data_IF_349356214327
#
_entry.id   IF_349356214327
#
_cell.length_a   1.000
_cell.length_b   1.000
_cell.length_c   1.000
_cell.angle_alpha   90.00
_cell.angle_beta   90.00
_cell.angle_gamma   90.00
#
_symmetry.space_group_name_H-M   'P 1'
#
loop_
_entity.id
_entity.type
_entity.pdbx_description
1 polymer ?
#
# COMPACT_ATOMS: atom_id res chain seq x y z
N UNK A 1 -40.85 7.87 26.50
CA UNK A 1 -40.19 8.50 25.15
C UNK A 1 -39.49 7.42 24.65
N UNK A 2 -39.77 6.21 24.45
CA UNK A 2 -39.03 4.99 24.11
C UNK A 2 -38.23 4.96 22.78
N UNK A 3 -36.92 5.39 23.43
CA UNK A 3 -35.78 5.39 22.34
C UNK A 3 -35.82 3.81 21.67
N UNK A 4 -35.99 3.20 20.15
CA UNK A 4 -36.44 2.48 19.66
C UNK A 4 -34.90 1.91 19.82
N UNK A 5 -34.36 1.04 20.35
CA UNK A 5 -32.95 0.75 20.79
C UNK A 5 -33.26 -0.57 19.62
N UNK A 6 -32.65 0.07 18.60
CA UNK A 6 -32.34 -0.39 16.79
C UNK A 6 -31.14 -1.59 17.08
N UNK A 7 -30.42 -1.75 18.73
CA UNK A 7 -29.41 -2.60 18.56
C UNK A 7 -29.35 -3.77 18.93
N UNK A 8 -30.69 -4.11 18.62
CA UNK A 8 -31.11 -5.83 18.81
C UNK A 8 -30.96 -7.07 17.93
N UNK A 9 -30.88 -6.34 16.88
CA UNK A 9 -30.18 -7.38 15.79
C UNK A 9 -28.76 -7.83 15.64
N UNK A 10 -28.90 -9.41 15.85
CA UNK A 10 -27.16 -10.20 15.70
C UNK A 10 -26.26 -9.40 14.69
N UNK A 11 -26.56 -8.83 13.43
CA UNK A 11 -26.09 -8.51 12.80
C UNK A 11 -25.25 -6.98 13.26
N UNK A 12 -26.35 -5.93 13.23
CA UNK A 12 -25.79 -5.33 14.24
C UNK A 12 -24.67 -5.01 15.10
N UNK A 13 -24.73 -5.94 15.67
CA UNK A 13 -23.49 -6.61 16.53
C UNK A 13 -22.14 -6.76 16.12
N UNK A 14 -22.87 -7.80 14.80
CA UNK A 14 -21.16 -8.52 14.52
C UNK A 14 -20.35 -7.91 13.97
N UNK A 15 -21.31 -6.25 12.96
CA UNK A 15 -20.68 -5.30 12.01
C UNK A 15 -19.95 -3.97 13.15
N UNK A 16 -20.55 -4.09 14.10
CA UNK A 16 -19.85 -3.48 15.24
C UNK A 16 -18.86 -3.79 15.44
N UNK A 17 -18.81 -5.21 15.54
CA UNK A 17 -17.60 -5.96 16.15
C UNK A 17 -16.31 -6.06 15.66
N UNK A 18 -16.61 -5.56 13.79
CA UNK A 18 -15.81 -5.55 12.81
C UNK A 18 -15.06 -4.54 12.49
N UNK A 19 -15.74 -3.35 12.92
CA UNK A 19 -15.20 -2.74 13.10
C UNK A 19 -14.55 -1.98 14.61
N UNK A 20 -14.46 -2.54 15.39
CA UNK A 20 -14.00 -2.45 16.55
C UNK A 20 -12.21 -3.24 16.07
N UNK A 21 -12.73 -3.96 15.15
CA UNK A 21 -11.01 -5.35 15.19
C UNK A 21 -10.34 -3.67 14.18
N UNK A 22 -11.02 -3.89 13.23
CA UNK A 22 -10.80 -2.70 12.13
C UNK A 22 -10.24 -1.80 12.92
N UNK A 23 -10.62 -1.14 14.08
CA UNK A 23 -9.73 0.50 14.64
C UNK A 23 -8.46 -0.21 15.00
N UNK A 24 -8.09 -1.39 15.29
CA UNK A 24 -6.84 -1.76 15.89
C UNK A 24 -5.79 -1.51 15.30
N UNK A 25 -6.07 -2.04 13.93
CA UNK A 25 -5.04 -1.83 12.90
C UNK A 25 -3.99 -0.50 12.58
N UNK A 26 -4.37 0.47 12.75
CA UNK A 26 -3.86 1.86 12.32
C UNK A 26 -3.23 1.65 13.31
N UNK A 27 -2.98 1.25 14.78
CA UNK A 27 -1.82 1.25 15.83
C UNK A 27 -1.19 0.05 15.52
N UNK A 28 -1.47 -1.08 15.00
CA UNK A 28 -0.81 -2.14 15.02
C UNK A 28 0.44 -1.69 13.23
N UNK A 29 -0.06 -0.90 12.53
CA UNK A 29 0.68 -0.13 11.25
C UNK A 29 1.31 0.61 12.05
N UNK A 30 1.01 1.63 12.84
CA UNK A 30 2.03 2.82 13.12
C UNK A 30 3.24 2.02 14.17
N UNK A 31 3.05 1.00 14.86
CA UNK A 31 3.87 0.38 15.23
C UNK A 31 4.73 -0.01 14.61
N UNK A 32 4.13 -1.05 13.46
CA UNK A 32 5.30 -1.05 12.32
C UNK A 32 5.52 -0.51 11.83
N UNK A 33 5.17 0.46 11.33
CA UNK A 33 6.43 2.03 11.29
C UNK A 33 6.84 1.74 11.77
N UNK A 34 6.99 2.32 13.18
CA UNK A 34 8.21 2.74 13.90
C UNK A 34 8.98 1.73 14.43
N UNK A 35 8.78 0.16 14.14
CA UNK A 35 9.57 -0.78 14.63
C UNK A 35 10.77 -0.88 13.21
N UNK A 36 10.10 -0.21 11.84
CA UNK A 36 11.24 -0.36 10.83
C UNK A 36 11.59 0.71 10.40
N UNK A 37 10.98 2.01 10.72
CA UNK A 37 11.41 3.23 11.05
C UNK A 37 13.13 2.97 10.30
N UNK A 38 14.24 2.60 11.31
CA UNK A 38 15.80 2.78 11.06
C UNK A 38 16.03 2.13 9.98
N UNK A 39 15.28 0.67 9.19
CA UNK A 39 15.32 0.23 8.15
C UNK A 39 15.13 1.51 6.76
N UNK A 40 14.04 1.91 7.13
CA UNK A 40 13.38 3.12 5.74
C UNK A 40 14.47 4.21 6.00
N UNK A 41 15.10 4.78 6.71
CA UNK A 41 16.34 5.29 6.89
C UNK A 41 17.05 4.79 5.77
N UNK A 42 18.03 3.98 6.08
CA UNK A 42 18.93 2.87 5.72
C UNK A 42 18.86 2.95 4.23
N UNK A 43 17.58 2.78 3.89
CA UNK A 43 17.06 2.44 2.44
C UNK A 43 17.11 3.89 2.24
N UNK A 44 16.75 5.14 2.02
CA UNK A 44 16.80 5.87 1.51
C UNK A 44 18.43 6.68 1.50
N UNK A 45 19.21 6.33 2.33
CA UNK A 45 20.69 6.50 2.78
C UNK A 45 21.23 6.08 1.16
N UNK A 46 20.60 4.19 0.97
CA UNK A 46 21.21 3.74 -0.28
C UNK A 46 20.47 3.78 -1.38
N UNK A 47 19.73 4.54 -1.64
CA UNK A 47 18.75 5.14 -2.40
C UNK A 47 20.02 6.17 -3.12
N UNK A 48 20.52 7.17 -1.83
CA UNK A 48 20.99 8.12 -2.91
C UNK A 48 22.68 7.56 -3.47
N UNK A 49 22.80 6.75 -2.46
CA UNK A 49 24.06 5.86 -3.08
C UNK A 49 24.32 5.02 -4.37
N UNK A 50 22.74 4.80 -5.23
CA UNK A 50 22.46 3.97 -5.97
C UNK A 50 22.44 5.03 -7.00
N UNK A 51 22.01 6.14 -6.92
CA UNK A 51 21.60 7.31 -7.90
C UNK A 51 22.61 7.68 -8.16
N UNK A 52 23.94 8.31 -7.59
CA UNK A 52 25.13 9.07 -7.44
C UNK A 52 25.92 7.52 -8.71
N UNK A 53 25.99 6.22 -7.98
CA UNK A 53 26.49 4.88 -8.62
C UNK A 53 26.09 5.08 -10.48
N UNK A 54 24.47 5.44 -10.73
CA UNK A 54 23.89 4.85 -12.03
C UNK A 54 24.24 6.38 -12.82
N UNK A 55 24.92 7.58 -12.37
CA UNK A 55 24.77 9.01 -12.58
C UNK A 55 23.41 9.19 -13.32
N UNK A 56 22.46 9.46 -12.30
CA UNK A 56 21.65 9.99 -12.44
C UNK A 56 21.27 11.13 -11.85
N UNK A 57 20.46 12.13 -12.08
CA UNK A 57 19.60 13.20 -11.40
C UNK A 57 17.90 12.43 -11.43
N UNK A 58 18.11 12.15 -10.46
CA UNK A 58 16.61 11.74 -10.05
C UNK A 58 16.25 12.79 -10.00
N UNK A 59 14.72 12.75 -10.81
CA UNK A 59 14.44 13.87 -11.39
C UNK A 59 13.27 14.55 -10.84
N UNK A 60 13.18 15.81 -10.48
CA UNK A 60 12.53 16.63 -9.10
C UNK A 60 11.17 16.22 -9.97
N UNK A 61 10.58 16.08 -11.13
CA UNK A 61 9.71 15.49 -11.68
C UNK A 61 8.51 14.88 -10.50
N UNK A 62 9.07 13.29 -9.82
CA UNK A 62 8.68 12.37 -8.97
C UNK A 62 7.71 13.17 -7.83
N UNK A 63 8.56 14.09 -7.09
CA UNK A 63 7.89 14.86 -5.70
C UNK A 63 7.00 15.78 -5.98
N UNK A 64 6.71 16.30 -7.00
CA UNK A 64 5.32 16.70 -7.54
C UNK A 64 4.24 15.88 -7.42
N UNK A 65 4.22 14.99 -8.08
CA UNK A 65 3.48 13.98 -8.47
C UNK A 65 2.80 13.23 -6.78
N UNK A 66 3.76 13.03 -6.31
CA UNK A 66 3.53 12.28 -4.64
C UNK A 66 2.67 13.01 -3.92
N UNK A 67 3.65 14.53 -3.97
CA UNK A 67 3.12 16.13 -3.01
C UNK A 67 1.11 16.13 -3.88
N UNK A 68 1.17 16.00 -5.01
CA UNK A 68 -0.68 16.22 -5.64
C UNK A 68 -1.23 15.03 -5.08
N UNK A 69 -1.08 13.92 -4.72
CA UNK A 69 -1.74 12.17 -4.29
C UNK A 69 -1.75 12.46 -3.04
N UNK A 70 -0.72 13.02 -2.36
CA UNK A 70 -0.80 13.32 -0.63
C UNK A 70 -1.76 14.39 -0.24
N UNK A 71 -1.80 15.71 -1.03
CA UNK A 71 -2.70 16.49 -1.19
C UNK A 71 -4.35 16.39 -1.54
N UNK A 72 -4.28 15.46 -2.49
CA UNK A 72 -6.10 15.08 -2.91
C UNK A 72 -6.59 14.21 -2.10
N UNK A 73 -5.48 12.86 -1.41
CA UNK A 73 -6.39 12.00 -0.14
C UNK A 73 -6.49 13.21 1.04
N UNK A 74 -6.12 14.18 1.23
CA UNK A 74 -5.51 15.10 2.71
C UNK A 74 -7.25 15.50 2.37
N UNK A 75 -7.33 16.10 1.04
CA UNK A 75 -8.47 17.26 0.65
C UNK A 75 -9.60 16.38 0.61
N UNK A 76 -9.64 15.06 0.08
CA UNK A 76 -10.66 14.77 -0.13
C UNK A 76 -11.42 13.66 1.21
N UNK A 77 -10.53 13.61 1.97
CA UNK A 77 -10.73 13.00 3.52
C UNK A 77 -11.38 14.11 4.54
N UNK A 78 -10.57 15.18 4.51
CA UNK A 78 -11.67 16.68 5.32
C UNK A 78 -12.57 17.19 4.65
N UNK A 79 -12.84 17.15 3.25
CA UNK A 79 -14.08 17.86 2.74
C UNK A 79 -15.21 16.81 3.25
N UNK A 80 -14.73 15.34 3.10
CA UNK A 80 -15.98 14.44 3.45
C UNK A 80 -16.41 13.68 5.19
N UNK A 81 -15.15 14.09 5.99
CA UNK A 81 -15.47 14.62 7.33
C UNK A 81 -16.00 16.20 7.53
N UNK A 82 -15.66 16.79 7.38
CA UNK A 82 -16.70 18.19 7.36
C UNK A 82 -18.09 18.08 6.63
N UNK A 83 -18.47 17.59 5.62
CA UNK A 83 -19.85 17.45 5.34
C UNK A 83 -20.00 15.64 6.11
N UNK A 84 -19.71 15.66 6.90
CA UNK A 84 -20.21 14.35 7.56
C UNK A 84 -20.94 14.65 8.90
N UNK A 85 -19.89 15.55 9.15
CA UNK A 85 -20.34 16.78 10.84
C UNK A 85 -21.54 17.63 10.40
N UNK A 86 -21.15 18.35 9.49
CA UNK A 86 -22.33 19.01 8.99
C UNK A 86 -23.80 18.45 8.66
N UNK A 87 -24.06 17.59 7.84
CA UNK A 87 -24.74 16.42 7.88
C UNK A 87 -25.49 15.78 8.52
N UNK A 88 -24.93 15.71 9.88
CA UNK A 88 -24.97 14.75 11.45
C UNK A 88 -26.11 15.08 12.20
N UNK A 89 -27.50 14.41 11.92
CA UNK A 89 -28.52 13.96 12.33
C UNK A 89 -28.57 14.93 13.86
N UNK A 90 -28.98 15.98 14.30
CA UNK A 90 -29.23 16.09 15.96
C UNK A 90 -29.36 15.10 17.07
N UNK A 91 -30.53 13.87 16.43
CA UNK A 91 -31.01 13.03 17.37
C UNK A 91 -30.14 11.91 17.11
N UNK A 92 -29.09 11.73 16.52
CA UNK A 92 -29.05 10.53 16.16
C UNK A 92 -27.53 9.98 16.77
N UNK A 93 -27.95 8.41 17.07
CA UNK A 93 -26.80 7.90 18.34
C UNK A 93 -25.30 8.38 17.67
N UNK A 94 -25.17 8.49 16.65
CA UNK A 94 -23.65 8.68 15.85
C UNK A 94 -23.63 9.86 16.49
N UNK A 95 -24.28 11.18 17.32
CA UNK A 95 -23.57 12.29 17.43
C UNK A 95 -23.34 11.82 19.20
N UNK A 96 -23.51 10.87 19.74
CA UNK A 96 -23.03 10.34 20.86
C UNK A 96 -22.48 9.21 20.69
N UNK A 97 -22.11 9.14 20.19
CA UNK A 97 -20.58 8.21 19.90
C UNK A 97 -19.81 9.03 19.43
N UNK A 98 -19.69 10.17 18.34
CA UNK A 98 -18.54 11.15 18.57
C UNK A 98 -18.69 12.06 18.92
N UNK A 99 -19.23 11.98 20.43
CA UNK A 99 -19.53 13.24 21.77
C UNK A 99 -18.97 11.82 22.99
N UNK A 100 -18.43 10.96 23.03
CA UNK A 100 -18.30 10.16 23.20
C UNK A 100 -19.19 9.38 24.68
N UNK A 101 -20.11 9.46 24.06
CA UNK A 101 -21.12 9.22 25.16
C UNK A 101 -21.95 10.33 26.05
N UNK A 102 -21.25 11.09 26.20
CA UNK A 102 -21.32 12.55 27.21
C UNK A 102 -22.32 13.75 26.58
N UNK A 103 -23.69 14.31 27.25
CA UNK A 103 -24.44 14.81 26.21
C UNK A 103 -23.80 15.99 27.27
N UNK A 104 -24.05 17.09 26.40
CA UNK A 104 -23.17 18.45 26.66
C UNK A 104 -24.26 19.44 27.09
N UNK A 105 -24.39 20.34 27.97
CA UNK A 105 -25.17 21.66 28.39
C UNK A 105 -25.25 22.77 27.33
N UNK A 106 -24.20 23.16 26.93
CA UNK A 106 -23.73 24.06 25.74
C UNK A 106 -23.71 23.75 24.64
N UNK A 107 -24.68 24.01 24.00
CA UNK A 107 -24.60 23.69 22.13
C UNK A 107 -23.63 24.12 21.68
N UNK A 108 -22.61 24.76 21.97
CA UNK A 108 -21.68 25.15 21.17
C UNK A 108 -20.47 24.09 20.58
N UNK A 109 -20.25 23.37 23.04
CA UNK A 109 -19.55 22.10 22.63
C UNK A 109 -20.31 20.86 22.00
N UNK A 110 -21.59 20.85 22.08
CA UNK A 110 -22.42 19.95 21.79
C UNK A 110 -22.16 19.12 20.46
N UNK A 111 -21.98 21.08 19.64
CA UNK A 111 -21.01 20.65 18.08
C UNK A 111 -19.67 20.25 17.56
N UNK A 112 -19.43 21.36 18.47
CA UNK A 112 -18.01 21.33 18.34
C UNK A 112 -16.88 19.80 18.69
N UNK A 113 -17.27 19.49 19.76
CA UNK A 113 -16.54 18.16 20.32
C UNK A 113 -16.95 16.94 18.96
N UNK A 114 -18.07 16.49 18.96
CA UNK A 114 -18.14 15.83 17.46
C UNK A 114 -17.56 16.29 16.09
N UNK A 115 -17.80 17.41 15.99
CA UNK A 115 -16.88 18.06 14.84
C UNK A 115 -15.59 17.21 14.70
N UNK A 116 -15.09 17.50 15.72
CA UNK A 116 -13.13 17.44 15.91
C UNK A 116 -13.01 16.08 16.04
N UNK A 117 -14.10 15.06 16.61
CA UNK A 117 -13.93 13.88 16.57
C UNK A 117 -13.75 13.04 15.31
N UNK A 118 -15.12 13.41 14.38
CA UNK A 118 -15.13 13.21 13.03
C UNK A 118 -13.78 13.33 12.43
N UNK A 119 -13.34 14.42 12.65
CA UNK A 119 -11.99 14.84 11.85
C UNK A 119 -10.43 13.73 12.62
N UNK A 120 -10.50 13.43 13.38
CA UNK A 120 -9.76 12.46 14.30
C UNK A 120 -9.81 11.22 13.81
N UNK A 121 -11.10 10.83 13.60
CA UNK A 121 -11.30 9.43 13.16
C UNK A 121 -10.91 9.15 12.02
N UNK A 122 -11.44 10.26 10.57
CA UNK A 122 -11.26 9.95 9.05
C UNK A 122 -9.82 10.03 9.10
N UNK A 123 -9.47 10.96 10.13
CA UNK A 123 -7.37 10.99 9.27
C UNK A 123 -7.04 9.35 9.63
N UNK A 124 -7.43 9.39 11.38
CA UNK A 124 -7.01 8.18 11.61
C UNK A 124 -7.10 6.71 10.91
N UNK A 125 -8.29 6.77 10.46
CA UNK A 125 -8.82 5.67 9.50
C UNK A 125 -8.65 5.52 7.89
N UNK A 126 -8.86 6.90 7.54
CA UNK A 126 -8.69 6.31 5.80
C UNK A 126 -7.46 7.50 5.11
N UNK A 127 -7.45 9.12 6.09
CA UNK A 127 -5.63 9.36 5.47
C UNK A 127 -4.76 8.71 6.13
N UNK A 128 -4.65 8.09 7.18
CA UNK A 128 -3.64 7.77 7.52
C UNK A 128 -2.94 6.51 6.75
N UNK A 129 -3.73 5.42 6.67
CA UNK A 129 -3.51 4.37 6.40
C UNK A 129 -3.18 4.42 4.44
N UNK A 130 -4.20 5.51 3.28
CA UNK A 130 -3.83 5.95 1.92
C UNK A 130 -2.32 6.48 1.82
N UNK A 131 -1.58 7.31 3.03
CA UNK A 131 -0.65 7.92 2.91
C UNK A 131 0.38 6.96 3.23
N UNK A 132 0.41 5.50 3.78
CA UNK A 132 1.61 4.84 3.84
C UNK A 132 1.57 4.22 2.84
N UNK A 133 0.26 3.72 2.30
CA UNK A 133 0.49 3.13 0.69
C UNK A 133 0.62 3.55 0.03
N UNK A 134 0.69 5.09 0.05
CA UNK A 134 1.79 6.17 -1.27
C UNK A 134 2.99 5.69 -1.07
N UNK A 135 3.38 6.09 0.46
CA UNK A 135 4.91 6.11 0.87
C UNK A 135 5.74 4.64 0.51
N UNK A 136 5.21 3.26 0.91
CA UNK A 136 5.05 2.21 0.15
C UNK A 136 5.34 2.20 -1.49
N UNK A 137 4.35 2.65 -2.23
CA UNK A 137 3.80 2.66 -3.60
C UNK A 137 5.35 3.62 -4.27
N UNK A 138 5.66 4.76 -3.51
CA UNK A 138 6.86 5.30 -3.60
C UNK A 138 7.87 4.67 -3.61
N UNK A 139 8.09 4.03 -2.59
CA UNK A 139 9.57 3.32 -2.13
C UNK A 139 9.26 2.31 -3.21
N UNK A 140 8.43 1.48 -3.89
CA UNK A 140 8.62 0.81 -4.71
C UNK A 140 8.58 0.92 -5.70
N UNK A 141 8.17 2.08 -6.50
CA UNK A 141 8.30 2.48 -7.68
C UNK A 141 9.82 3.34 -7.95
N UNK A 142 10.25 3.97 -6.96
CA UNK A 142 11.73 4.59 -7.15
C UNK A 142 13.08 3.14 -7.10
N UNK A 143 12.67 2.30 -6.25
CA UNK A 143 13.53 1.06 -6.40
C UNK A 143 13.51 0.60 -8.35
N UNK A 144 12.33 0.09 -8.77
CA UNK A 144 11.71 -0.22 -9.83
C UNK A 144 12.30 0.15 -10.83
N UNK A 145 12.24 2.42 -10.63
CA UNK A 145 13.30 2.96 -11.45
C UNK A 145 14.72 2.52 -11.40
N UNK A 146 15.47 2.63 -10.30
CA UNK A 146 16.64 2.13 -10.44
C UNK A 146 17.19 0.79 -11.34
N UNK A 147 16.41 -0.44 -10.69
CA UNK A 147 16.43 -1.97 -11.49
C UNK A 147 16.14 -1.86 -12.89
N UNK A 148 15.63 -0.66 -13.64
CA UNK A 148 14.99 -0.40 -14.70
C UNK A 148 16.09 0.78 -15.26
N UNK A 149 17.13 1.55 -14.57
CA UNK A 149 17.87 1.85 -15.46
C UNK A 149 19.37 0.79 -15.50
N UNK A 150 19.47 -0.33 -14.50
CA UNK A 150 20.34 -1.26 -14.46
C UNK A 150 20.48 -1.36 -15.72
N UNK A 151 19.30 -2.05 -16.12
CA UNK A 151 18.57 -3.12 -17.03
C UNK A 151 19.01 -2.43 -18.41
N UNK A 152 18.77 -1.16 -18.81
CA UNK A 152 18.88 -0.42 -20.14
C UNK A 152 20.10 0.04 -20.20
N UNK A 153 21.15 0.53 -18.98
CA UNK A 153 22.79 1.12 -19.15
C UNK A 153 23.16 -0.03 -19.41
N UNK A 154 23.46 -1.10 -18.81
CA UNK A 154 24.37 -1.96 -18.00
C UNK A 154 23.88 -3.13 -19.16
N UNK A 155 22.81 -4.00 -19.37
CA UNK A 155 22.44 -5.11 -19.82
C UNK A 155 22.42 -4.91 -21.22
N UNK A 156 22.08 -4.33 -22.05
CA UNK A 156 21.27 -4.01 -23.61
C UNK A 156 22.32 -3.88 -24.31
N UNK A 157 23.93 -3.88 -23.84
CA UNK A 157 25.05 -3.54 -24.37
C UNK A 157 25.82 -4.55 -24.30
N UNK A 158 25.66 -6.26 -24.77
CA UNK A 158 26.80 -7.54 -24.87
C UNK A 158 27.98 -7.00 -25.20
N UNK A 159 28.39 -6.27 -25.58
CA UNK A 159 29.81 -5.77 -25.32
C UNK A 159 30.53 -5.35 -24.88
N UNK A 160 29.70 -4.54 -23.78
CA UNK A 160 30.61 -4.53 -22.41
C UNK A 160 30.93 -5.15 -21.38
N UNK A 161 29.52 -6.45 -21.92
CA UNK A 161 29.82 -7.32 -20.52
C UNK A 161 31.34 -8.62 -20.93
N UNK A 162 31.89 -8.30 -22.38
CA UNK A 162 32.91 -8.84 -22.42
C UNK A 162 34.26 -8.41 -21.77
N UNK A 163 34.07 -7.17 -21.46
CA UNK A 163 35.22 -6.90 -20.68
C UNK A 163 35.00 -7.16 -18.94
N UNK A 164 36.45 -7.14 -18.76
CA UNK A 164 36.66 -7.86 -17.86
C UNK A 164 36.26 -6.61 -16.20
N UNK A 165 36.74 -5.43 -16.94
CA UNK A 165 36.53 -4.28 -15.67
C UNK A 165 35.25 -3.75 -15.73
N UNK A 166 34.76 -3.41 -17.04
CA UNK A 166 32.92 -3.15 -16.93
C UNK A 166 32.03 -4.21 -16.16
N UNK A 167 32.03 -5.32 -16.31
CA UNK A 167 31.51 -6.55 -16.01
C UNK A 167 31.56 -6.41 -14.36
N UNK A 168 33.05 -6.46 -14.28
CA UNK A 168 33.09 -6.91 -12.15
C UNK A 168 32.32 -4.84 -12.06
N UNK A 169 32.35 -4.01 -12.40
CA UNK A 169 31.22 -3.17 -12.28
C UNK A 169 30.30 -2.96 -12.26
N UNK A 170 29.72 -3.68 -12.83
CA UNK A 170 27.75 -4.07 -13.25
C UNK A 170 27.49 -5.15 -11.99
N UNK A 171 28.74 -6.07 -11.45
CA UNK A 171 28.61 -7.23 -10.61
C UNK A 171 28.49 -6.73 -9.46
N UNK A 172 29.30 -4.96 -9.19
CA UNK A 172 29.46 -4.98 -7.84
C UNK A 172 27.57 -3.93 -7.85
N UNK A 173 26.99 -3.04 -8.79
CA UNK A 173 26.29 -2.53 -8.83
C UNK A 173 24.74 -3.51 -8.75
N UNK A 174 24.95 -4.76 -9.08
CA UNK A 174 24.02 -5.73 -8.96
C UNK A 174 23.80 -5.85 -7.51
N UNK A 175 25.07 -6.68 -7.25
CA UNK A 175 25.10 -6.72 -5.77
C UNK A 175 24.74 -5.62 -4.69
N UNK A 176 24.59 -4.53 -5.19
CA UNK A 176 24.47 -3.35 -3.70
C UNK A 176 22.45 -3.64 -4.86
N UNK A 177 22.18 -3.74 -5.61
CA UNK A 177 20.68 -3.21 -5.96
C UNK A 177 19.77 -4.68 -5.44
N UNK A 178 21.07 -5.93 -5.28
CA UNK A 178 20.36 -7.33 -4.68
C UNK A 178 20.43 -7.20 -3.15
N UNK A 179 21.43 -6.10 -2.88
CA UNK A 179 21.20 -6.05 -0.89
C UNK A 179 20.02 -5.36 -0.94
N UNK A 180 19.81 -4.04 -1.14
CA UNK A 180 18.58 -3.13 -1.34
C UNK A 180 17.28 -3.29 -1.68
N UNK A 181 17.21 -4.64 -2.54
CA UNK A 181 16.18 -5.73 -2.83
C UNK A 181 15.42 -6.01 -1.39
N UNK A 182 16.38 -6.87 -0.76
CA UNK A 182 16.06 -6.98 0.65
C UNK A 182 15.62 -6.54 1.24
N UNK A 183 16.34 -5.68 1.96
CA UNK A 183 16.30 -4.43 2.47
C UNK A 183 14.80 -3.63 2.56
N UNK A 184 14.20 -3.88 1.07
CA UNK A 184 12.91 -2.82 1.11
C UNK A 184 11.80 -3.89 1.53
N UNK A 185 12.31 -5.34 0.66
CA UNK A 185 11.18 -6.24 1.06
C UNK A 185 10.96 -6.29 2.74
N UNK A 186 11.90 -6.56 3.24
CA UNK A 186 12.04 -6.61 4.49
C UNK A 186 11.61 -5.40 5.68
N UNK A 187 11.45 -3.76 4.95
CA UNK A 187 10.92 -2.97 6.02
C UNK A 187 9.37 -3.00 5.65
N UNK A 188 9.35 -2.95 4.30
CA UNK A 188 7.94 -3.06 3.67
C UNK A 188 6.60 -4.54 3.57
N UNK A 189 7.60 -5.40 4.03
CA UNK A 189 6.62 -6.26 4.44
C UNK A 189 5.64 -6.57 5.20
N UNK A 190 5.75 -6.42 6.50
CA UNK A 190 4.65 -6.08 7.34
C UNK A 190 4.04 -4.87 7.46
N UNK A 191 4.43 -4.13 6.99
CA UNK A 191 3.60 -2.57 6.77
C UNK A 191 2.31 -3.02 5.58
N UNK A 192 3.03 -3.41 4.49
CA UNK A 192 2.16 -3.83 3.42
C UNK A 192 1.24 -4.78 3.97
N UNK A 193 1.54 -5.76 4.69
CA UNK A 193 0.61 -7.32 5.65
C UNK A 193 -0.29 -6.46 6.50
N UNK A 194 -0.23 -5.42 7.38
CA UNK A 194 -0.90 -4.50 8.05
C UNK A 194 -1.85 -3.41 7.23
N UNK A 195 -1.50 -2.87 6.58
CA UNK A 195 -1.90 -2.60 5.60
C UNK A 195 -3.23 -3.10 4.53
N UNK A 196 -2.69 -4.04 4.21
CA UNK A 196 -3.84 -5.21 3.18
C UNK A 196 -4.92 -5.63 4.14
N UNK A 197 -4.33 -6.25 5.46
CA UNK A 197 -5.59 -6.34 6.96
C UNK A 197 -6.37 -5.38 6.66
N UNK A 198 -6.03 -4.68 7.03
CA UNK A 198 -6.55 -2.99 7.62
C UNK A 198 -8.05 -2.40 6.43
N UNK A 199 -7.25 -2.39 5.26
CA UNK A 199 -7.77 -2.02 4.28
C UNK A 199 -9.07 -2.75 3.48
N UNK A 200 -8.60 -4.03 3.42
CA UNK A 200 -9.52 -5.21 3.34
C UNK A 200 -10.69 -5.37 4.65
N UNK A 201 -10.27 -5.38 5.71
CA UNK A 201 -11.15 -5.36 6.97
C UNK A 201 -12.16 -4.37 7.21
N UNK A 202 -11.90 -2.83 6.71
CA UNK A 202 -12.76 -1.83 6.70
C UNK A 202 -13.17 -1.98 5.11
N UNK A 203 -13.06 -2.15 3.99
CA UNK A 203 -13.57 -2.31 3.17
C UNK A 203 -15.00 -3.68 3.27
N UNK A 204 -15.06 -4.86 3.66
CA UNK A 204 -15.78 -5.97 4.29
C UNK A 204 -16.53 -4.96 4.69
N UNK A 205 -16.23 -4.85 6.07
CA UNK A 205 -17.57 -4.39 6.79
C UNK A 205 -18.00 -2.79 6.47
N UNK A 206 -17.52 -2.10 5.57
CA UNK A 206 -18.59 -0.76 4.58
C UNK A 206 -19.54 -1.96 3.99
N UNK A 207 -18.50 -2.92 2.95
CA UNK A 207 -19.49 -3.46 1.68
C UNK A 207 -20.96 -4.38 2.79
N UNK A 208 -20.77 -5.16 4.00
CA UNK A 208 -21.60 -5.70 4.64
C UNK A 208 -22.68 -4.33 5.13
N UNK A 209 -21.76 -3.58 6.14
CA UNK A 209 -23.41 -2.52 6.27
C UNK A 209 -23.92 -1.99 5.39
N UNK A 210 -23.55 -1.63 3.91
CA UNK A 210 -24.25 -1.35 2.21
C UNK A 210 -25.48 -2.78 2.40
N UNK A 211 -25.01 -3.60 2.21
CA UNK A 211 -25.63 -4.74 1.97
C UNK A 211 -26.86 -4.93 2.74
N UNK A 212 -26.96 -4.98 3.90
CA UNK A 212 -27.41 -5.21 5.44
C UNK A 212 -28.43 -4.24 5.72
N UNK A 213 -28.14 -3.13 5.28
CA UNK A 213 -28.71 -1.80 5.75
C UNK A 213 -29.88 -1.25 4.65
N UNK A 214 -31.63 -1.41 5.22
CA UNK A 214 -32.33 -1.01 4.47
C UNK A 214 -31.95 -0.05 3.58
N UNK A 215 -32.76 0.95 2.00
CA UNK A 215 -32.54 1.78 1.56
C UNK A 215 -32.97 3.19 2.06
N UNK A 216 -33.94 2.65 3.16
CA UNK A 216 -34.62 3.97 4.10
C UNK A 216 -33.91 4.17 5.05
N UNK A 217 -33.09 3.53 5.66
CA UNK A 217 -31.90 3.74 6.71
C UNK A 217 -30.93 4.29 6.63
N UNK A 218 -30.10 5.07 5.08
CA UNK A 218 -29.39 5.50 5.63
C UNK A 218 -29.17 6.87 5.49
N UNK A 219 -28.07 7.11 6.43
CA UNK A 219 -27.48 8.40 7.31
C UNK A 219 -26.92 8.99 5.56
N UNK A 220 -26.86 10.62 5.02
CA UNK A 220 -25.73 11.50 4.49
C UNK A 220 -24.37 10.63 5.12
N UNK A 221 -24.07 11.22 6.55
CA UNK A 221 -22.56 10.73 6.78
C UNK A 221 -22.19 9.18 6.03
N UNK A 222 -23.07 7.99 6.21
CA UNK A 222 -22.47 7.22 6.06
C UNK A 222 -22.24 6.34 4.74
N UNK A 223 -23.25 6.98 3.86
CA UNK A 223 -23.26 7.39 2.23
C UNK A 223 -21.62 8.00 2.23
N UNK A 224 -21.51 8.95 2.34
CA UNK A 224 -19.87 9.76 2.64
C UNK A 224 -19.02 8.68 2.77
N UNK A 225 -18.80 8.37 4.05
CA UNK A 225 -17.33 7.07 4.10
C UNK A 225 -17.83 5.67 3.58
N UNK A 226 -18.96 5.92 2.88
CA UNK A 226 -18.93 4.44 2.07
C UNK A 226 -18.66 4.48 0.82
N UNK A 227 -18.53 6.19 0.10
CA UNK A 227 -18.15 6.39 -1.21
C UNK A 227 -16.35 6.69 -0.73
N UNK A 228 -15.82 6.88 -0.08
CA UNK A 228 -15.00 7.07 0.57
C UNK A 228 -13.80 5.74 0.51
N UNK A 229 -14.54 4.72 1.41
CA UNK A 229 -14.03 3.47 1.69
C UNK A 229 -13.99 3.09 0.07
N UNK A 230 -15.00 3.14 -0.38
CA UNK A 230 -14.68 2.20 -2.17
C UNK A 230 -14.21 2.53 -2.72
N UNK A 231 -13.84 3.74 -3.01
CA UNK A 231 -13.02 4.79 -3.55
C UNK A 231 -11.45 4.76 -3.61
N UNK A 232 -10.72 5.20 -2.11
CA UNK A 232 -9.32 5.24 -1.25
C UNK A 232 -9.04 3.63 -1.25
N UNK A 233 -9.64 2.95 -0.24
CA UNK A 233 -8.89 1.85 -0.55
C UNK A 233 -8.89 1.04 -1.38
N UNK A 234 -9.36 0.63 -2.58
CA UNK A 234 -8.97 0.02 -3.37
C UNK A 234 -8.05 0.56 -4.42
N UNK A 235 -8.41 2.14 -4.32
CA UNK A 235 -6.85 2.63 -4.99
C UNK A 235 -5.69 2.62 -4.40
N UNK A 236 -5.27 2.55 -2.94
CA UNK A 236 -4.43 2.47 -2.27
C UNK A 236 -3.76 1.07 -2.19
N UNK A 237 -4.64 0.25 -2.21
CA UNK A 237 -4.21 -1.37 -2.55
C UNK A 237 -3.68 -1.43 -3.84
N UNK A 238 -4.63 -1.60 -4.92
CA UNK A 238 -3.78 -0.87 -6.01
C UNK A 238 -2.60 -0.01 -6.74
N UNK A 239 -2.32 0.66 -6.22
CA UNK A 239 -1.38 1.33 -5.95
C UNK A 239 -0.37 0.89 -5.73
N UNK A 240 -0.14 0.12 -4.08
CA UNK A 240 1.03 -0.41 -3.54
C UNK A 240 1.67 -2.00 -4.29
N UNK A 241 0.57 -2.65 -4.88
CA UNK A 241 1.12 -3.51 -5.54
C UNK A 241 1.05 -3.75 -6.80
N UNK A 242 0.91 -2.27 -7.74
CA UNK A 242 1.16 -1.71 -8.84
C UNK A 242 2.74 -1.49 -8.84
N UNK A 243 3.24 -1.04 -7.90
CA UNK A 243 4.85 -0.64 -7.47
C UNK A 243 5.18 -1.77 -6.96
N UNK A 244 4.95 -2.82 -6.42
CA UNK A 244 5.65 -3.95 -5.72
C UNK A 244 5.66 -4.70 -7.52
N UNK A 245 4.75 -5.09 -8.44
CA UNK A 245 4.45 -6.05 -9.63
C UNK A 245 5.38 -5.43 -10.36
N UNK A 246 5.54 -4.34 -10.41
CA UNK A 246 6.63 -3.40 -11.07
C UNK A 246 8.20 -4.36 -11.17
N UNK A 247 8.60 -3.72 -10.05
CA UNK A 247 10.47 -4.39 -9.27
C UNK A 247 9.79 -5.84 -9.96
N UNK A 248 8.83 -7.05 -10.06
CA UNK A 248 9.16 -8.44 -9.81
C UNK A 248 9.12 -8.07 -11.40
N UNK A 249 8.81 -7.74 -12.41
CA UNK A 249 8.79 -7.79 -13.92
C UNK A 249 9.74 -7.22 -14.19
N UNK A 250 10.77 -6.31 -13.91
CA UNK A 250 12.16 -5.86 -14.07
C UNK A 250 12.85 -6.65 -13.72
N UNK A 251 12.66 -7.33 -12.38
CA UNK A 251 13.41 -8.52 -12.02
C UNK A 251 13.32 -9.62 -12.70
N UNK A 252 12.43 -10.32 -13.90
CA UNK A 252 12.48 -11.24 -14.48
C UNK A 252 12.78 -10.63 -16.09
N UNK A 253 13.13 -9.39 -16.13
CA UNK A 253 13.45 -9.16 -17.59
C UNK A 253 14.92 -9.01 -17.30
N UNK A 254 15.24 -8.41 -16.12
CA UNK A 254 17.48 -8.71 -15.80
C UNK A 254 17.40 -10.34 -15.49
N UNK A 255 16.92 -11.31 -15.23
CA UNK A 255 16.92 -12.47 -15.24
C UNK A 255 17.60 -12.83 -16.53
N UNK A 256 16.28 -12.58 -17.29
CA UNK A 256 15.98 -12.89 -18.60
C UNK A 256 17.54 -12.62 -19.58
N UNK A 257 17.81 -10.73 -19.02
CA UNK A 257 18.95 -10.67 -20.02
C UNK A 257 20.40 -10.69 -19.38
N UNK A 258 20.62 -11.51 -18.36
CA UNK A 258 21.79 -12.16 -17.75
C UNK A 258 21.94 -13.44 -18.65
N UNK A 259 20.22 -13.95 -18.14
CA UNK A 259 20.88 -15.73 -18.74
C UNK A 259 20.89 -15.23 -20.66
N UNK A 260 20.20 -14.47 -21.29
CA UNK A 260 21.12 -14.33 -22.97
C UNK A 260 21.98 -14.15 -23.27
N UNK A 261 22.60 -13.32 -22.37
CA UNK A 261 23.96 -12.49 -22.57
C UNK A 261 25.21 -13.76 -22.45
N UNK A 262 24.49 -14.31 -21.24
CA UNK A 262 25.91 -15.63 -20.57
C UNK A 262 25.65 -16.61 -21.81
N UNK A 263 24.98 -16.97 -22.88
CA UNK A 263 24.54 -18.16 -23.90
C UNK A 263 25.10 -17.02 -24.68
N UNK A 264 25.00 -15.88 -24.76
CA UNK A 264 25.54 -15.15 -26.21
C UNK A 264 27.79 -15.25 -26.22
N UNK A 265 27.39 -15.01 -24.81
CA UNK A 265 29.43 -15.09 -24.35
C UNK A 265 29.76 -16.37 -24.19
N UNK A 266 29.24 -17.68 -24.18
CA UNK A 266 29.92 -18.90 -24.38
C UNK A 266 29.95 -19.69 -25.09
N UNK A 267 29.28 -18.94 -26.26
CA UNK A 267 29.06 -19.21 -27.88
C UNK A 267 30.51 -18.63 -28.41
N UNK A 268 31.34 -17.71 -27.97
CA UNK A 268 32.27 -16.70 -28.40
C UNK A 268 33.59 -17.81 -27.89
N UNK A 269 34.11 -18.26 -29.00
CA UNK A 269 35.49 -18.93 -28.89
C UNK A 269 36.62 -18.26 -28.34
N UNK A 270 36.85 -16.97 -27.91
CA UNK A 270 37.34 -15.81 -26.62
C UNK A 270 36.62 -14.54 -25.85
N UNK A 271 35.45 -15.93 -25.44
CA UNK A 271 34.82 -15.63 -24.18
C UNK A 271 35.99 -15.68 -22.62
N UNK A 272 36.52 -14.23 -21.85
CA UNK A 272 36.69 -14.04 -20.70
C UNK A 272 35.78 -15.11 -20.11
N UNK A 273 36.65 -16.41 -19.20
CA UNK A 273 35.90 -17.48 -18.01
C UNK A 273 35.67 -16.40 -17.00
N UNK A 274 36.57 -14.97 -16.62
CA UNK A 274 36.17 -14.31 -15.54
C UNK A 274 34.37 -13.74 -15.63
N UNK A 275 34.49 -13.19 -16.79
CA UNK A 275 32.98 -12.64 -17.41
C UNK A 275 31.99 -13.60 -16.93
N UNK A 276 32.23 -14.71 -17.98
CA UNK A 276 30.89 -16.05 -17.58
C UNK A 276 31.12 -16.42 -15.94
N UNK A 277 31.84 -16.31 -15.12
CA UNK A 277 31.67 -16.13 -13.78
C UNK A 277 31.20 -15.04 -12.84
N UNK A 278 31.19 -14.04 -13.12
CA UNK A 278 30.78 -12.73 -12.77
C UNK A 278 29.29 -13.11 -13.69
N UNK A 279 28.98 -13.00 -14.18
CA UNK A 279 27.33 -13.36 -14.68
C UNK A 279 26.67 -14.58 -14.38
N UNK A 280 27.58 -15.90 -13.95
CA UNK A 280 26.97 -16.91 -13.11
C UNK A 280 26.86 -16.53 -11.63
N UNK A 281 27.43 -15.86 -11.45
CA UNK A 281 27.34 -15.10 -9.53
C UNK A 281 25.87 -13.87 -9.56
N UNK A 282 25.59 -13.64 -10.55
CA UNK A 282 24.72 -12.62 -10.73
C UNK A 282 23.47 -13.22 -10.96
N UNK A 283 22.96 -14.18 -12.19
CA UNK A 283 21.93 -14.93 -12.57
C UNK A 283 21.88 -15.57 -11.05
N UNK A 284 22.65 -16.47 -10.25
CA UNK A 284 22.89 -17.29 -8.56
C UNK A 284 21.73 -16.26 -7.65
N UNK A 285 22.16 -15.10 -7.77
CA UNK A 285 21.64 -14.12 -6.58
C UNK A 285 20.34 -13.54 -7.39
N UNK A 286 19.53 -14.14 -6.61
CA UNK A 286 17.92 -14.12 -7.28
C UNK A 286 16.97 -12.95 -6.58
N UNK A 287 16.54 -11.66 -7.10
CA UNK A 287 16.07 -10.63 -6.43
C UNK A 287 14.89 -11.23 -5.72
N UNK A 288 14.60 -10.34 -4.85
CA UNK A 288 13.70 -11.00 -3.70
C UNK A 288 11.96 -10.99 -4.37
N UNK A 289 11.27 -11.22 -4.02
CA UNK A 289 10.32 -11.22 -4.82
C UNK A 289 8.93 -10.17 -4.01
N UNK A 290 8.60 -9.06 -4.13
CA UNK A 290 8.01 -8.07 -2.74
C UNK A 290 6.40 -8.93 -2.70
N UNK A 291 6.65 -9.23 -1.32
CA UNK A 291 5.64 -9.87 -0.60
C UNK A 291 4.78 -9.20 0.64
N UNK A 292 3.32 -9.29 0.50
CA UNK A 292 3.10 -9.37 2.13
C UNK A 292 3.02 -9.92 3.13
N UNK A 293 4.44 -10.26 4.38
CA UNK A 293 4.40 -10.80 5.19
C UNK A 293 4.56 -12.48 4.69
N UNK A 294 5.33 -13.03 3.62
CA UNK A 294 5.02 -14.32 3.01
C UNK A 294 4.23 -14.59 2.95
N UNK A 295 2.83 -14.31 2.96
CA UNK A 295 1.86 -14.71 2.58
C UNK A 295 1.70 -14.73 1.24
N UNK A 296 2.22 -13.71 0.34
CA UNK A 296 1.62 -14.14 -0.97
C UNK A 296 2.97 -13.01 -1.80
N UNK A 297 2.69 -13.03 -2.74
CA UNK A 297 3.67 -12.18 -4.05
C UNK A 297 2.45 -11.09 -4.67
N UNK A 298 3.21 -9.65 -4.20
CA UNK A 298 2.06 -8.52 -4.43
C UNK A 298 1.86 -8.45 -5.77
N UNK A 299 1.15 -8.82 -6.23
CA UNK A 299 0.78 -9.08 -8.22
C UNK A 299 -0.27 -8.35 -8.00
N UNK A 300 -0.81 -8.21 -9.30
CA UNK A 300 -2.38 -8.33 -9.67
C UNK A 300 -3.15 -9.09 -9.54
N UNK A 301 -2.52 -10.18 -9.87
CA UNK A 301 -3.06 -11.50 -9.71
C UNK A 301 -4.08 -11.37 -8.32
N UNK A 302 -3.09 -11.60 -7.11
CA UNK A 302 -3.38 -11.17 -6.00
C UNK A 302 -4.18 -10.14 -5.57
N UNK A 303 -5.00 -9.04 -5.81
CA UNK A 303 -5.66 -8.04 -5.77
C UNK A 303 -6.50 -8.41 -6.37
N UNK A 304 -6.49 -8.89 -8.18
CA UNK A 304 -8.02 -9.64 -7.87
C UNK A 304 -8.49 -10.67 -7.96
N UNK A 305 -7.65 -11.78 -6.79
CA UNK A 305 -8.05 -13.20 -6.15
C UNK A 305 -8.83 -12.30 -4.56
N UNK A 306 -8.27 -11.19 -4.00
CA UNK A 306 -8.60 -10.49 -2.94
C UNK A 306 -10.23 -9.92 -2.96
N UNK A 307 -10.44 -9.01 -4.19
CA UNK A 307 -11.24 -8.41 -4.14
C UNK A 307 -12.54 -9.71 -4.65
N UNK A 308 -12.39 -10.27 -5.75
CA UNK A 308 -12.84 -11.61 -5.68
C UNK A 308 -13.41 -12.21 -4.61
N UNK A 309 -13.02 -12.59 -3.81
CA UNK A 309 -13.34 -12.61 -2.73
C UNK A 309 -13.94 -12.30 -1.55
N UNK A 310 -13.78 -10.82 -1.47
CA UNK A 310 -14.74 -10.00 -1.04
C UNK A 310 -16.58 -10.08 -1.38
N UNK A 311 -15.95 -9.72 -2.74
CA UNK A 311 -17.26 -9.97 -3.21
C UNK A 311 -18.12 -11.26 -3.26
N UNK A 312 -17.72 -12.74 -3.43
CA UNK A 312 -17.78 -13.36 -3.29
C UNK A 312 -18.33 -14.07 -1.87
N UNK A 313 -18.04 -13.33 -1.15
CA UNK A 313 -18.16 -13.88 0.36
C UNK A 313 -19.69 -12.60 1.17
N UNK A 314 -19.41 -11.19 0.29
CA UNK A 314 -20.57 -9.87 0.14
C UNK A 314 -21.85 -10.77 -0.55
N UNK A 315 -21.84 -11.14 -1.71
CA UNK A 315 -22.78 -12.06 -2.47
C UNK A 315 -23.41 -13.13 -1.83
N UNK A 316 -22.56 -14.07 -0.90
CA UNK A 316 -23.10 -15.22 0.05
C UNK A 316 -23.72 -14.55 1.07
N UNK A 317 -23.74 -13.71 1.83
CA UNK A 317 -24.21 -13.32 2.80
C UNK A 317 -25.63 -12.53 2.81
N UNK A 318 -25.75 -11.84 1.34
CA UNK A 318 -26.97 -11.16 1.21
C UNK A 318 -27.67 -12.40 0.14
N UNK A 319 -27.36 -13.95 0.09
CA UNK A 319 -28.09 -14.75 -0.04
C UNK A 319 -28.53 -15.38 0.96
N UNK A 320 -28.01 -15.51 2.17
CA UNK A 320 -27.93 -16.15 2.95
C UNK A 320 -29.47 -15.27 3.94
N UNK A 321 -29.62 -14.34 3.56
CA UNK A 321 -30.42 -13.42 4.43
C UNK A 321 -32.22 -13.46 3.50
N UNK A 322 -31.73 -14.45 2.80
CA UNK A 322 -33.43 -14.97 1.65
C UNK A 322 -33.88 -15.51 2.40
#
# INVERSE_FOLDING_TARGET
MTVPMYTSSSEAKEVTLGFAVAAVFPLLLQHGINFKKHLMEHILDQYHRIDVLLMNHVTIKSTRKINLAITSILLTVLLAAFFSALTLPRSSALIRYYSFFTEFKDEVIEFVTPFCTMQLVFAYQYTYPCIIAVTCGVLYYEFGDFLLQFHFKNLDDPAALSDRNKILSIAKIHALLFEVAHEVRDATSVICFLLLCFQTTTLYCSLAMFLLMKKEDFTIPQIIESCLVVTLIPASIIGVVYGASRISHVCQKIEMSLLLTRDKLSRQCVSNQDSIRFLDLMITKKLPRMTAFGLGELTPNFVLSMFGSLFTYSLLVLNLQK
#
